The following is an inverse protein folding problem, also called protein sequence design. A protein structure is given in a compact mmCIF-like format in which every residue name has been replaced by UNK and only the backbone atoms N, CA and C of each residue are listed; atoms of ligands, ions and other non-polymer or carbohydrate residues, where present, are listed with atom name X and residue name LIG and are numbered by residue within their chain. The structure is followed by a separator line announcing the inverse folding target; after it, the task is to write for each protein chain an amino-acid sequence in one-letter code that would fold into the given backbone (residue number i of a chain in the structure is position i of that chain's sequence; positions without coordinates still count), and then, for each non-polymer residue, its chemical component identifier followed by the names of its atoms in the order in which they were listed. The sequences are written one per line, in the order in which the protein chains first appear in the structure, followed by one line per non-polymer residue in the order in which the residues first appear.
data_IF_208847068519
#
_entry.id   IF_208847068519
#
_cell.length_a   1.000
_cell.length_b   1.000
_cell.length_c   1.000
_cell.angle_alpha   90.00
_cell.angle_beta   90.00
_cell.angle_gamma   90.00
#
_symmetry.space_group_name_H-M   'P 1'
#
loop_
_entity.id
_entity.type
_entity.pdbx_description
1 polymer ?
#
# COMPACT_ATOMS: atom_id res chain seq x y z
N UNK A 1 -25.53 -22.24 -12.73
CA UNK A 1 -24.95 -20.58 -13.28
C UNK A 1 -25.29 -19.58 -12.55
N UNK A 2 -26.63 -19.46 -11.60
CA UNK A 2 -27.28 -18.35 -11.27
C UNK A 2 -26.99 -18.37 -10.39
N UNK A 3 -25.91 -19.21 -9.30
CA UNK A 3 -25.57 -18.71 -8.09
C UNK A 3 -23.83 -17.91 -8.25
N UNK A 4 -23.79 -17.98 -9.55
CA UNK A 4 -22.55 -16.84 -9.67
C UNK A 4 -22.54 -15.63 -9.66
N UNK A 5 -23.52 -15.52 -10.32
CA UNK A 5 -24.54 -14.09 -10.24
C UNK A 5 -25.15 -13.16 -8.86
N UNK A 6 -25.36 -14.01 -8.06
CA UNK A 6 -26.06 -13.97 -7.25
C UNK A 6 -24.84 -13.63 -5.77
N UNK A 7 -23.63 -14.42 -5.87
CA UNK A 7 -22.54 -13.90 -5.50
C UNK A 7 -21.79 -12.66 -6.47
N UNK A 8 -21.47 -12.41 -6.86
CA UNK A 8 -21.03 -10.94 -7.65
C UNK A 8 -21.63 -9.81 -7.16
N UNK A 9 -22.96 -9.69 -7.14
CA UNK A 9 -23.84 -8.86 -6.41
C UNK A 9 -23.26 -8.44 -5.09
N UNK A 10 -22.63 -9.23 -4.42
CA UNK A 10 -21.70 -9.37 -2.86
C UNK A 10 -20.17 -9.10 -3.47
N UNK A 11 -20.30 -7.88 -4.54
CA UNK A 11 -19.23 -7.09 -4.03
C UNK A 11 -18.66 -6.30 -2.76
N UNK A 12 -18.28 -7.58 -1.83
CA UNK A 12 -18.62 -6.83 -0.32
C UNK A 12 -17.22 -5.92 -0.73
N UNK A 13 -17.58 -5.01 0.44
CA UNK A 13 -16.14 -4.07 0.97
C UNK A 13 -14.89 -4.95 1.22
N UNK A 14 -14.78 -5.95 1.43
CA UNK A 14 -13.42 -7.01 1.34
C UNK A 14 -13.34 -7.32 -0.28
N UNK A 15 -14.01 -7.14 -1.32
CA UNK A 15 -13.77 -7.07 -2.41
C UNK A 15 -12.42 -5.85 -2.68
N UNK A 16 -13.40 -4.60 -2.42
CA UNK A 16 -12.57 -3.39 -2.71
C UNK A 16 -10.84 -3.64 -2.13
N UNK A 17 -10.59 -3.75 -0.50
CA UNK A 17 -9.84 -4.13 -0.28
C UNK A 17 -9.09 -4.57 -0.76
N UNK A 18 -9.11 -6.18 -1.66
CA UNK A 18 -8.77 -7.17 -1.99
C UNK A 18 -8.14 -6.08 -3.40
N UNK A 19 -8.77 -5.46 -4.15
CA UNK A 19 -7.95 -4.59 -5.27
C UNK A 19 -7.64 -3.72 -5.38
N UNK A 20 -7.66 -3.00 -4.01
CA UNK A 20 -6.48 -2.23 -2.98
C UNK A 20 -5.26 -2.53 -2.94
N UNK A 21 -5.11 -3.30 -2.22
CA UNK A 21 -4.24 -4.48 -2.09
C UNK A 21 -3.03 -4.87 -2.93
N UNK A 22 -4.16 -5.22 -4.32
CA UNK A 22 -2.94 -5.34 -5.55
C UNK A 22 -2.36 -3.80 -6.17
N UNK A 23 -3.35 -3.10 -6.08
CA UNK A 23 -3.05 -1.77 -6.60
C UNK A 23 -1.62 -1.22 -5.64
N UNK A 24 -1.65 -1.62 -4.32
CA UNK A 24 -0.73 -0.62 -3.53
C UNK A 24 0.56 -1.83 -3.71
N UNK A 25 0.07 -3.21 -4.15
CA UNK A 25 1.60 -3.94 -4.43
C UNK A 25 2.25 -3.58 -5.40
N UNK A 26 1.52 -3.15 -6.50
CA UNK A 26 2.13 -2.85 -7.47
C UNK A 26 2.95 -1.56 -7.50
N UNK A 27 2.13 -0.50 -7.11
CA UNK A 27 3.24 0.49 -6.23
C UNK A 27 4.32 0.88 -5.82
N UNK A 28 4.31 0.04 -4.47
CA UNK A 28 5.19 -0.92 -3.56
C UNK A 28 6.67 -1.47 -4.47
N UNK A 29 6.33 -2.27 -5.06
CA UNK A 29 7.76 -3.17 -6.11
C UNK A 29 7.68 -2.52 -7.22
N UNK A 30 6.62 -1.49 -8.26
CA UNK A 30 6.98 -1.15 -9.40
C UNK A 30 7.04 -2.61 -10.07
N UNK A 31 6.20 -3.54 -10.04
CA UNK A 31 5.54 -5.05 -10.85
C UNK A 31 4.61 -4.97 -11.36
N UNK A 32 4.10 -5.37 -12.15
CA UNK A 32 3.00 -5.96 -13.31
C UNK A 32 2.42 -7.25 -12.20
N UNK A 33 1.07 -7.10 -12.02
CA UNK A 33 0.31 -8.12 -11.00
C UNK A 33 0.38 -9.75 -11.57
N UNK A 34 0.65 -9.80 -12.79
CA UNK A 34 1.10 -11.08 -12.83
C UNK A 34 2.55 -10.51 -14.42
N UNK A 35 3.42 -11.41 -13.53
CA UNK A 35 4.85 -11.85 -14.29
C UNK A 35 4.73 -12.82 -15.22
N UNK A 36 4.65 -12.56 -16.87
CA UNK A 36 4.53 -13.73 -17.73
C UNK A 36 5.82 -13.67 -18.05
N UNK A 37 7.03 -13.55 -17.62
CA UNK A 37 8.03 -14.19 -18.35
C UNK A 37 8.34 -15.53 -17.51
N UNK A 38 7.72 -15.63 -16.57
CA UNK A 38 8.23 -16.90 -15.65
C UNK A 38 7.44 -17.62 -14.82
N UNK A 39 5.99 -18.33 -15.35
CA UNK A 39 4.72 -19.17 -15.12
C UNK A 39 4.01 -18.16 -13.93
N UNK A 40 3.78 -17.47 -15.11
CA UNK A 40 2.19 -16.59 -14.54
C UNK A 40 2.03 -16.29 -13.32
N UNK A 41 3.36 -15.64 -12.26
CA UNK A 41 2.81 -15.62 -11.23
C UNK A 41 2.44 -14.10 -10.40
N UNK A 42 1.61 -14.32 -9.93
CA UNK A 42 1.04 -13.38 -9.36
C UNK A 42 1.73 -12.48 -8.25
N UNK A 43 1.37 -11.30 -8.39
CA UNK A 43 2.52 -10.12 -7.27
C UNK A 43 2.47 -10.47 -6.17
N UNK A 44 1.58 -11.18 -5.14
CA UNK A 44 1.08 -11.48 -4.10
C UNK A 44 2.03 -12.79 -3.32
N UNK A 45 2.04 -13.36 -4.44
CA UNK A 45 2.77 -14.87 -4.08
C UNK A 45 4.44 -14.63 -4.13
N UNK A 46 4.50 -13.42 -5.20
CA UNK A 46 6.21 -13.27 -5.12
C UNK A 46 6.61 -12.22 -4.33
N UNK A 47 5.74 -11.31 -3.88
CA UNK A 47 5.66 -10.52 -2.33
C UNK A 47 6.04 -11.11 -1.01
N UNK A 48 5.19 -12.73 -1.00
CA UNK A 48 5.31 -13.75 0.02
C UNK A 48 6.61 -14.17 -0.09
N UNK A 49 7.29 -14.71 -1.44
CA UNK A 49 8.29 -15.14 -1.13
C UNK A 49 9.52 -15.02 -0.88
N UNK A 50 9.59 -13.12 -1.03
CA UNK A 50 10.25 -12.19 -0.45
C UNK A 50 10.41 -11.71 0.57
N UNK A 51 9.06 -11.86 1.20
CA UNK A 51 8.77 -11.65 2.82
C UNK A 51 9.43 -13.10 3.58
N UNK A 52 9.28 -14.55 3.06
CA UNK A 52 9.70 -15.65 3.78
C UNK A 52 11.22 -15.38 3.89
N UNK A 53 11.67 -14.80 2.69
CA UNK A 53 13.59 -14.75 2.48
C UNK A 53 13.82 -13.37 3.65
N UNK A 54 12.97 -12.54 4.08
CA UNK A 54 12.97 -11.54 4.72
C UNK A 54 13.88 -10.05 4.11
N UNK A 55 13.93 -10.15 2.97
CA UNK A 55 14.59 -9.42 2.10
C UNK A 55 13.81 -7.91 1.27
N UNK A 56 13.30 -7.25 2.53
CA UNK A 56 12.51 -6.11 1.98
C UNK A 56 12.80 -5.13 0.67
N UNK A 57 14.62 -5.24 0.81
CA UNK A 57 15.20 -4.22 0.05
C UNK A 57 14.70 -5.01 -1.15
N UNK A 58 14.61 -6.05 -1.92
CA UNK A 58 14.73 -5.98 -3.29
C UNK A 58 12.87 -6.36 -3.29
N UNK A 59 12.13 -6.13 -2.48
CA UNK A 59 10.57 -6.07 -2.72
C UNK A 59 10.71 -4.76 -3.59
N UNK A 60 11.03 -3.37 -2.56
CA UNK A 60 10.78 -1.99 -2.55
C UNK A 60 10.97 -1.72 -3.96
N UNK A 61 10.38 -0.65 -5.04
CA UNK A 61 10.71 -0.23 -5.97
C UNK A 61 12.48 0.09 -6.07
N UNK A 62 13.46 -0.39 -6.59
CA UNK A 62 15.02 0.23 -6.89
C UNK A 62 14.63 1.55 -7.02
N UNK A 63 13.93 2.54 -7.10
CA UNK A 63 14.30 3.72 -7.44
C UNK A 63 14.02 4.10 -5.92
N UNK A 64 13.85 3.76 -4.94
CA UNK A 64 13.61 4.22 -3.79
C UNK A 64 14.46 3.89 -2.66
N UNK A 65 15.90 2.92 -3.60
CA UNK A 65 16.59 2.64 -2.56
C UNK A 65 17.20 3.56 -1.96
N UNK A 66 17.46 3.64 -0.70
CA UNK A 66 18.22 4.70 0.44
C UNK A 66 17.12 5.85 1.15
N UNK A 67 16.19 5.90 0.32
CA UNK A 67 15.34 7.17 0.49
C UNK A 67 13.94 6.69 1.18
N UNK A 68 14.16 5.26 2.07
CA UNK A 68 12.82 4.86 2.28
C UNK A 68 13.34 4.19 4.16
N UNK A 69 12.12 4.58 5.08
CA UNK A 69 12.44 3.97 6.31
C UNK A 69 11.87 2.33 6.20
N UNK A 70 12.83 1.59 6.56
CA UNK A 70 12.32 0.07 6.04
C UNK A 70 11.65 -0.57 7.45
N UNK A 71 11.58 0.15 8.50
CA UNK A 71 10.57 -0.22 9.02
C UNK A 71 8.91 0.42 8.64
N UNK A 72 8.75 1.18 8.17
CA UNK A 72 7.76 1.75 7.28
C UNK A 72 7.16 1.16 6.34
N UNK A 73 8.36 0.54 5.52
CA UNK A 73 8.04 -0.49 4.14
C UNK A 73 8.03 -2.02 5.06
N UNK A 74 8.08 -2.25 5.23
CA UNK A 74 8.11 -3.42 6.00
C UNK A 74 6.23 -2.94 6.48
N UNK A 75 5.92 -2.56 7.07
CA UNK A 75 4.54 -2.17 7.68
C UNK A 75 3.60 -1.69 6.15
N UNK A 76 4.09 -1.37 5.63
CA UNK A 76 3.15 -1.39 4.29
C UNK A 76 3.17 -2.49 3.59
N UNK A 77 3.78 -3.09 3.26
CA UNK A 77 3.99 -4.84 2.61
C UNK A 77 3.07 -5.36 3.46
N UNK A 78 2.92 -5.60 4.62
CA UNK A 78 2.30 -6.00 5.50
C UNK A 78 0.76 -5.45 5.67
N UNK A 79 0.77 -4.77 5.55
CA UNK A 79 -0.71 -4.14 5.16
C UNK A 79 -1.24 -4.76 4.13
N UNK A 80 -0.10 -4.32 2.41
CA UNK A 80 -0.90 -4.81 1.53
C UNK A 80 -0.97 -6.36 1.60
N UNK A 81 -0.39 -7.02 1.84
CA UNK A 81 -0.59 -8.50 1.99
C UNK A 81 -1.86 -8.64 2.44
N UNK A 82 -2.12 -8.72 3.75
CA UNK A 82 -3.46 -8.84 4.59
C UNK A 82 -4.44 -8.45 3.73
N UNK A 83 -4.51 -6.99 2.90
CA UNK A 83 -6.10 -6.74 2.07
C UNK A 83 -6.06 -7.50 0.75
N UNK A 84 -4.65 -8.37 0.58
CA UNK A 84 -5.01 -9.37 -0.74
C UNK A 84 -5.12 -10.80 0.09
N UNK A 85 -5.05 -11.25 0.89
CA UNK A 85 -5.24 -12.70 1.81
C UNK A 85 -6.77 -13.24 1.08
N UNK A 86 -6.22 -14.51 0.52
CA UNK A 86 -6.97 -15.15 -0.09
C UNK A 86 -8.67 -15.39 0.57
N UNK A 87 -8.37 -15.65 2.06
CA UNK A 87 -10.02 -15.66 2.80
C UNK A 87 -10.29 -14.04 2.90
N UNK A 88 -11.69 -13.90 2.44
CA UNK A 88 -12.62 -12.61 2.62
C UNK A 88 -12.19 -11.84 4.06
N UNK A 89 -12.38 -12.92 5.12
CA UNK A 89 -13.14 -12.81 6.34
C UNK A 89 -11.55 -11.92 6.93
N UNK A 90 -10.09 -12.46 6.73
CA UNK A 90 -8.78 -12.23 7.29
C UNK A 90 -8.70 -10.46 6.32
N UNK A 91 -9.48 -10.39 5.19
CA UNK A 91 -8.71 -8.96 5.13
C UNK A 91 -9.11 -8.22 6.25
N UNK A 92 -8.28 -6.98 6.20
CA UNK A 92 -8.87 -5.61 7.33
C UNK A 92 -9.95 -4.99 6.81
N UNK A 93 -11.31 -4.03 7.52
CA UNK A 93 -11.42 -3.36 6.62
C UNK A 93 -11.02 -2.23 6.45
N UNK A 94 -11.20 -1.04 5.51
CA UNK A 94 -10.64 -0.25 4.71
C UNK A 94 -10.31 0.83 6.08
N UNK A 95 -10.80 1.40 7.19
CA UNK A 95 -10.91 2.04 8.00
C UNK A 95 -9.65 1.72 8.48
N UNK A 96 -9.16 0.53 8.65
CA UNK A 96 -8.15 0.03 9.39
C UNK A 96 -6.78 0.10 8.95
N UNK A 97 -7.34 -0.13 7.45
CA UNK A 97 -6.36 0.58 6.36
C UNK A 97 -5.59 1.39 6.00
N UNK A 98 -6.85 2.38 6.12
CA UNK A 98 -6.07 4.15 6.04
C UNK A 98 -5.56 3.99 7.62
N UNK A 99 -5.83 3.81 8.98
CA UNK A 99 -5.34 4.34 9.74
C UNK A 99 -3.78 3.59 10.09
N UNK A 100 -3.64 2.52 9.26
CA UNK A 100 -2.25 2.05 9.45
C UNK A 100 -1.13 2.70 8.19
N UNK A 101 -2.06 2.72 7.22
CA UNK A 101 -1.17 3.65 6.67
C UNK A 101 -0.46 4.91 6.92
N UNK A 102 -1.40 5.54 7.29
CA UNK A 102 -1.12 6.96 8.41
C UNK A 102 0.07 6.77 8.85
N UNK A 103 0.03 6.11 9.95
CA UNK A 103 1.40 5.66 10.70
C UNK A 103 2.11 5.19 9.99
N UNK A 104 2.42 4.42 8.96
CA UNK A 104 3.18 4.45 7.89
C UNK A 104 4.06 5.85 7.50
N UNK A 105 2.87 6.58 7.32
CA UNK A 105 3.35 8.17 6.70
C UNK A 105 4.28 9.16 7.48
N UNK A 106 3.57 9.14 9.06
CA UNK A 106 3.87 9.71 9.98
C UNK A 106 5.41 9.10 10.77
N UNK A 107 5.75 7.94 10.61
CA UNK A 107 6.99 7.28 10.91
C UNK A 107 8.35 8.01 9.94
N UNK A 108 7.83 7.74 8.22
CA UNK A 108 8.60 8.22 7.34
C UNK A 108 8.62 9.89 7.85
N UNK A 109 8.09 10.83 7.76
CA UNK A 109 7.96 12.06 8.18
C UNK A 109 9.41 12.53 9.18
N UNK A 110 9.00 11.63 10.49
CA UNK A 110 9.62 12.37 11.58
C UNK A 110 11.44 11.58 11.14
N UNK A 111 11.24 10.76 9.77
CA UNK A 111 13.03 10.65 9.45
C UNK A 111 13.34 11.84 8.52
N UNK A 112 12.48 11.98 8.22
CA UNK A 112 13.06 13.35 6.76
C UNK A 112 13.50 14.71 8.09
N UNK A 113 12.36 14.84 8.93
CA UNK A 113 12.78 15.99 10.13
C UNK A 113 14.30 15.60 10.86
N UNK A 114 14.84 14.58 10.86
CA UNK A 114 15.98 14.29 11.46
C UNK A 114 16.84 14.59 10.91
N UNK A 115 16.83 14.21 9.36
CA UNK A 115 17.86 14.23 8.35
C UNK A 115 18.00 15.99 8.31
N UNK A 116 17.15 16.06 7.82
CA UNK A 116 16.64 18.23 7.29
C UNK A 116 17.61 19.03 8.57
N UNK A 117 17.39 18.66 9.67
CA UNK A 117 18.11 19.01 10.81
C UNK A 117 19.48 19.49 10.52
N UNK A 118 20.28 19.06 9.53
CA UNK A 118 21.39 19.60 9.14
C UNK A 118 21.60 20.20 7.85
N UNK A 119 20.50 20.69 6.97
CA UNK A 119 20.49 21.65 6.33
C UNK A 119 19.07 22.68 5.89
N UNK A 120 19.55 23.38 5.88
CA UNK A 120 18.66 24.70 6.56
C UNK A 120 17.78 24.86 4.23
N UNK A 121 16.84 24.16 4.44
CA UNK A 121 15.88 24.42 3.15
C UNK A 121 14.80 24.39 3.83
N UNK A 122 13.80 25.18 4.25
CA UNK A 122 13.08 25.20 4.31
C UNK A 122 11.70 24.18 2.64
N UNK A 123 11.24 23.13 2.90
CA UNK A 123 10.57 22.79 2.33
C UNK A 123 8.59 22.75 2.60
N UNK A 124 8.21 23.50 2.13
CA UNK A 124 7.06 23.52 2.46
C UNK A 124 6.48 22.45 2.66
N UNK A 125 5.45 21.51 3.44
CA UNK A 125 5.48 20.76 3.67
C UNK A 125 3.92 21.37 2.93
N UNK A 126 3.70 20.31 1.64
CA UNK A 126 1.95 20.33 0.77
C UNK A 126 1.35 20.00 2.03
N UNK A 127 0.49 20.98 2.55
CA UNK A 127 0.01 20.91 3.58
C UNK A 127 -1.26 20.03 2.81
N UNK A 128 -1.67 18.99 3.97
CA UNK A 128 -2.89 18.23 3.30
C UNK A 128 -4.11 18.11 3.63
N UNK A 129 -4.53 19.58 4.16
CA UNK A 129 -5.44 20.49 3.62
C UNK A 129 -6.39 20.26 2.41
N UNK A 130 -5.48 19.92 1.07
CA UNK A 130 -6.12 20.10 0.25
C UNK A 130 -7.75 19.33 -0.11
N UNK A 131 -7.96 18.59 0.99
CA UNK A 131 -8.87 17.68 0.82
C UNK A 131 -10.29 18.94 2.21
N UNK A 132 -10.12 19.97 2.55
CA UNK A 132 -11.23 20.71 3.23
C UNK A 132 -11.72 21.39 2.78
N UNK A 133 -11.52 21.70 1.20
CA UNK A 133 -11.66 23.04 0.59
C UNK A 133 -12.50 22.64 -0.99
N UNK A 134 -13.01 21.71 -1.12
CA UNK A 134 -14.32 21.23 -1.60
C UNK A 134 -15.31 21.43 -1.40
N UNK A 135 -15.74 22.17 -1.00
CA UNK A 135 -17.20 22.61 -0.69
C UNK A 135 -18.04 22.94 -1.75
N UNK A 136 -18.64 22.13 -2.90
CA UNK A 136 -18.21 23.15 -4.41
C UNK A 136 -19.87 23.64 -4.06
N UNK A 137 -20.34 23.92 -3.67
CA UNK A 137 -21.86 24.47 -3.34
C UNK A 137 -21.77 25.67 -2.48
N UNK A 138 -20.65 26.81 -2.21
CA UNK A 138 -21.77 27.73 -1.70
C UNK A 138 -22.64 28.84 -2.59
N UNK A 139 -23.83 28.22 -2.72
CA UNK A 139 -24.99 28.89 -3.15
C UNK A 139 -25.84 28.97 -2.18
#
# INVERSE_FOLDING_TARGET
MACRFSLSYRLTEKSDVYSFGVVLLEIITSRPVIERADENIHISQWVRIMLDKGDIQNIVDPRMYGDFNVNSAWKTVEIAMACVSTTSSKRPPMSEVVVRLKECLTSESIKRENFEGESNYSVDIVNMNMFKESNPLAR
#
